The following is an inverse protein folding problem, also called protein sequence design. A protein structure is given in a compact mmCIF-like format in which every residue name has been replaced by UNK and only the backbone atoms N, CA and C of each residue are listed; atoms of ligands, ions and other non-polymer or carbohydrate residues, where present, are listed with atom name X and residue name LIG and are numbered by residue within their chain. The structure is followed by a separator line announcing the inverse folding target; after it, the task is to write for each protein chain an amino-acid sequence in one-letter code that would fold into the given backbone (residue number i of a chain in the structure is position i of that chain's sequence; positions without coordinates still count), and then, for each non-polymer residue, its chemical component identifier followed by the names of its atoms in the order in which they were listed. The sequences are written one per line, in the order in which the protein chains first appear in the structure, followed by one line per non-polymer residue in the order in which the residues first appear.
data_IF_671417615392
#
_entry.id   IF_671417615392
#
_cell.length_a   1.000
_cell.length_b   1.000
_cell.length_c   1.000
_cell.angle_alpha   90.00
_cell.angle_beta   90.00
_cell.angle_gamma   90.00
#
_symmetry.space_group_name_H-M   'P 1'
#
loop_
_entity.id
_entity.type
_entity.pdbx_description
1 polymer ?
#
# COMPACT_ATOMS: atom_id res chain seq x y z
N UNK A 1 -11.21 0.63 -38.24
CA UNK A 1 -11.70 0.73 -37.27
C UNK A 1 -10.98 1.46 -36.80
N UNK A 2 -10.76 2.59 -35.64
CA UNK A 2 -9.60 3.18 -34.58
C UNK A 2 -10.41 2.60 -34.00
N UNK A 3 -9.91 1.35 -33.03
CA UNK A 3 -9.90 1.39 -31.57
C UNK A 3 -9.88 2.39 -30.76
N UNK A 4 -11.09 3.02 -30.42
CA UNK A 4 -11.25 4.04 -28.89
C UNK A 4 -10.35 3.14 -27.83
N UNK A 5 -8.83 4.11 -27.61
CA UNK A 5 -8.71 3.56 -26.76
C UNK A 5 -9.14 4.41 -25.23
N UNK A 6 -10.05 3.90 -24.78
CA UNK A 6 -10.51 4.29 -23.57
C UNK A 6 -9.56 4.62 -22.38
N UNK A 7 -9.28 6.31 -22.36
CA UNK A 7 -8.45 6.73 -21.30
C UNK A 7 -8.81 6.33 -20.15
N UNK A 8 -8.59 5.06 -19.44
CA UNK A 8 -8.86 4.70 -17.67
C UNK A 8 -7.77 6.14 -17.15
N UNK A 9 -8.35 6.96 -16.05
CA UNK A 9 -8.23 8.11 -15.88
C UNK A 9 -8.05 7.91 -14.44
N UNK A 10 -8.40 7.77 -13.95
CA UNK A 10 -9.10 7.05 -12.11
C UNK A 10 -9.94 5.89 -12.15
N UNK A 11 -10.10 5.12 -10.82
CA UNK A 11 -10.70 3.34 -10.76
C UNK A 11 -11.46 4.05 -9.20
N UNK A 12 -12.26 2.72 -8.93
CA UNK A 12 -12.43 3.00 -7.57
C UNK A 12 -12.65 1.52 -7.27
N UNK A 13 -11.81 0.84 -6.25
CA UNK A 13 -11.76 -1.00 -6.22
C UNK A 13 -11.95 -0.85 -4.94
N UNK A 14 -12.68 -1.91 -4.47
CA UNK A 14 -13.16 -2.66 -3.05
C UNK A 14 -12.76 -4.42 -3.63
N UNK A 15 -12.48 -4.63 -2.71
CA UNK A 15 -12.22 -6.49 -2.36
C UNK A 15 -12.93 -6.53 -1.15
N UNK A 16 -13.20 -7.79 -0.57
CA UNK A 16 -13.91 -8.77 0.81
C UNK A 16 -12.64 -8.98 1.54
N UNK A 17 -11.04 -9.02 0.87
CA UNK A 17 -10.06 -9.64 1.96
C UNK A 17 -9.88 -8.85 3.53
N UNK A 18 -10.12 -7.71 3.25
CA UNK A 18 -9.60 -6.88 4.56
C UNK A 18 -11.62 -6.19 5.42
N UNK A 19 -11.34 -5.81 6.73
CA UNK A 19 -12.59 -4.91 7.22
C UNK A 19 -12.92 -3.59 6.41
N UNK A 20 -11.88 -2.94 5.69
CA UNK A 20 -11.26 -1.37 5.15
C UNK A 20 -11.79 -1.86 3.41
N UNK A 21 -12.42 -3.24 2.98
CA UNK A 21 -12.38 -3.67 1.82
C UNK A 21 -11.20 -3.27 0.53
N UNK A 22 -10.03 -3.21 1.38
CA UNK A 22 -8.66 -2.86 1.02
C UNK A 22 -8.05 -4.17 0.34
N UNK A 23 -7.23 -4.53 -0.57
CA UNK A 23 -6.38 -4.96 -0.60
C UNK A 23 -5.29 -5.83 0.33
N UNK A 24 -5.18 -6.86 0.52
CA UNK A 24 -4.68 -7.39 1.90
C UNK A 24 -2.86 -7.36 1.82
N UNK A 25 -2.61 -7.26 0.87
CA UNK A 25 -1.21 -6.75 0.77
C UNK A 25 -0.92 -5.70 0.79
N UNK A 26 -1.63 -4.57 0.50
CA UNK A 26 -1.46 -3.35 0.65
C UNK A 26 -1.92 -2.87 2.39
N UNK A 27 -2.94 -3.61 2.47
CA UNK A 27 -3.19 -3.38 4.00
C UNK A 27 -2.37 -3.69 4.99
N UNK A 28 -1.77 -4.80 5.06
CA UNK A 28 -0.53 -5.24 5.78
C UNK A 28 0.63 -4.37 5.27
N UNK A 29 1.02 -4.18 4.21
CA UNK A 29 2.03 -2.99 4.03
C UNK A 29 2.17 -1.53 4.72
N UNK A 30 0.82 -1.42 4.32
CA UNK A 30 0.71 -0.18 5.52
C UNK A 30 0.85 -0.34 6.64
N UNK A 31 0.12 -1.18 7.13
CA UNK A 31 0.17 -1.81 8.81
C UNK A 31 1.16 -1.60 9.19
N UNK A 32 2.53 -2.54 8.40
CA UNK A 32 3.37 -2.50 8.94
C UNK A 32 4.36 -1.45 9.51
N UNK A 33 4.24 0.08 8.27
CA UNK A 33 4.85 1.07 8.44
C UNK A 33 3.86 2.12 9.53
N UNK A 34 2.82 2.35 9.83
CA UNK A 34 2.50 2.41 10.91
C UNK A 34 3.13 2.12 12.09
N UNK A 35 3.24 0.45 12.36
CA UNK A 35 3.45 0.19 13.79
C UNK A 35 5.02 0.45 13.94
N UNK A 36 5.62 0.56 12.45
CA UNK A 36 7.57 0.99 12.92
C UNK A 36 7.54 2.71 13.24
N UNK A 37 6.27 3.17 12.63
CA UNK A 37 6.11 4.71 12.90
C UNK A 37 5.92 5.19 14.64
N UNK A 38 4.88 4.07 15.09
CA UNK A 38 4.53 4.19 16.69
C UNK A 38 5.89 4.12 17.22
N UNK A 39 6.37 2.68 17.50
CA UNK A 39 7.72 2.71 17.52
C UNK A 39 8.91 3.46 18.18
N UNK A 40 8.93 4.29 16.54
CA UNK A 40 9.73 5.38 16.34
C UNK A 40 9.44 6.75 17.47
N UNK A 41 7.69 6.91 17.64
CA UNK A 41 7.40 7.85 18.32
C UNK A 41 7.35 7.57 20.07
N UNK A 42 7.27 6.43 20.04
CA UNK A 42 7.31 5.93 21.66
C UNK A 42 8.42 6.20 22.08
N UNK A 43 9.78 5.91 21.16
CA UNK A 43 11.37 5.52 21.79
C UNK A 43 11.36 4.57 23.07
N UNK A 44 10.65 3.97 23.49
CA UNK A 44 10.53 3.07 24.22
C UNK A 44 11.79 1.79 24.18
N UNK A 45 11.01 0.83 23.25
CA UNK A 45 11.70 -0.49 23.31
C UNK A 45 12.78 -0.62 21.69
N UNK A 46 13.07 0.51 20.50
CA UNK A 46 13.60 0.84 19.80
C UNK A 46 13.70 1.53 18.81
N UNK A 47 15.01 2.24 19.45
CA UNK A 47 15.25 3.90 19.99
C UNK A 47 16.08 4.88 18.26
N UNK A 48 16.72 3.13 18.12
CA UNK A 48 17.55 3.70 16.83
C UNK A 48 16.81 3.76 15.66
N UNK A 49 14.85 3.90 15.32
CA UNK A 49 14.34 3.92 13.97
C UNK A 49 14.31 5.11 13.51
N UNK A 50 14.32 5.73 12.68
CA UNK A 50 14.57 6.85 11.61
C UNK A 50 13.07 6.67 10.69
N UNK A 51 12.59 7.99 10.22
CA UNK A 51 10.86 8.01 9.54
C UNK A 51 11.11 7.66 8.15
N UNK A 52 12.18 7.47 7.10
CA UNK A 52 12.20 6.62 6.00
C UNK A 52 11.93 5.39 6.08
N UNK A 53 11.05 4.55 5.76
CA UNK A 53 10.58 3.01 5.66
C UNK A 53 9.83 2.71 4.30
N UNK A 54 10.03 1.75 3.79
CA UNK A 54 9.44 1.03 2.68
C UNK A 54 8.96 -0.50 2.95
N UNK A 55 7.58 -0.87 2.90
CA UNK A 55 7.37 -2.27 2.97
C UNK A 55 6.55 -2.76 1.81
N UNK A 56 6.98 -4.06 1.66
CA UNK A 56 6.13 -4.82 0.61
C UNK A 56 5.79 -6.17 1.07
N UNK A 57 4.36 -6.51 0.73
CA UNK A 57 4.19 -7.67 0.81
C UNK A 57 3.71 -8.63 0.15
N UNK A 58 3.91 -9.81 -0.13
CA UNK A 58 3.41 -10.89 -1.27
C UNK A 58 2.55 -12.15 -0.35
N UNK A 59 1.68 -11.62 -1.19
CA UNK A 59 0.14 -12.80 -0.69
C UNK A 59 -0.07 -14.32 -2.02
N UNK A 60 0.48 -15.58 -1.53
CA UNK A 60 -0.32 -16.27 -2.28
C UNK A 60 -1.85 -16.35 -2.47
N UNK A 61 -2.41 -16.70 -3.75
CA UNK A 61 -3.66 -16.44 -4.03
C UNK A 61 -3.76 -18.54 -4.54
N UNK A 62 -5.47 -18.64 -4.19
CA UNK A 62 -5.81 -19.76 -4.87
C UNK A 62 -6.22 -19.41 -6.42
N UNK A 63 -6.70 -20.77 -6.91
CA UNK A 63 -6.87 -20.22 -7.97
C UNK A 63 -8.82 -19.66 -8.29
N UNK A 64 -9.25 -19.51 -6.80
CA UNK A 64 -10.20 -18.73 -6.66
C UNK A 64 -10.08 -17.06 -6.23
N UNK A 65 -8.93 -16.67 -6.30
CA UNK A 65 -8.42 -15.44 -6.11
C UNK A 65 -8.47 -15.16 -4.64
N UNK A 66 -9.07 -16.23 -4.17
CA UNK A 66 -8.81 -15.68 -2.46
C UNK A 66 -7.01 -15.82 -1.76
N UNK A 67 -6.97 -15.38 -0.86
CA UNK A 67 -6.05 -15.43 0.09
C UNK A 67 -5.88 -16.53 0.67
N UNK A 68 -4.29 -17.41 0.11
CA UNK A 68 -3.91 -18.63 1.32
C UNK A 68 -3.12 -18.06 2.20
N UNK A 69 -2.02 -17.73 1.92
CA UNK A 69 -0.97 -17.33 2.98
C UNK A 69 -0.32 -16.31 2.47
N UNK A 70 0.85 -15.44 3.43
CA UNK A 70 1.84 -14.73 3.54
C UNK A 70 2.55 -15.18 3.22
N UNK A 71 4.00 -14.89 2.02
CA UNK A 71 4.95 -15.95 1.36
C UNK A 71 5.75 -14.69 1.91
N UNK A 72 6.00 -13.48 1.23
CA UNK A 72 7.57 -13.14 1.81
C UNK A 72 6.70 -11.11 2.46
N UNK A 73 7.43 -10.75 3.16
CA UNK A 73 7.68 -9.44 4.11
C UNK A 73 8.83 -9.16 3.90
N UNK A 74 8.86 -7.65 2.85
CA UNK A 74 10.01 -6.94 2.54
C UNK A 74 9.81 -5.41 3.29
N UNK A 75 10.99 -5.63 4.59
CA UNK A 75 10.46 -3.96 5.34
C UNK A 75 12.21 -3.50 5.11
N UNK A 76 12.18 -2.40 4.39
CA UNK A 76 13.47 -1.39 4.45
C UNK A 76 13.16 -0.17 5.41
N UNK A 77 14.08 -0.25 6.74
CA UNK A 77 13.82 0.76 7.20
C UNK A 77 15.00 1.76 7.70
N UNK A 78 14.80 3.15 7.41
CA UNK A 78 15.67 3.99 7.75
C UNK A 78 16.17 4.06 9.87
N UNK A 79 17.72 4.01 9.62
CA UNK A 79 18.14 3.45 11.41
C UNK A 79 19.44 4.79 11.54
N UNK A 80 19.35 4.78 12.94
CA UNK A 80 20.72 5.28 13.25
C UNK A 80 22.13 4.78 13.30
N UNK A 81 23.57 4.94 13.18
CA UNK A 81 24.57 4.07 13.06
C UNK A 81 24.77 4.03 14.20
N UNK A 82 24.80 2.70 14.83
CA UNK A 82 24.71 2.49 16.33
C UNK A 82 25.44 1.67 16.74
N UNK A 83 26.07 0.44 15.68
CA UNK A 83 26.88 -0.70 15.73
C UNK A 83 27.41 -0.69 14.46
N UNK A 84 28.42 -2.34 14.47
CA UNK A 84 28.72 -2.94 13.29
C UNK A 84 27.55 -2.80 12.27
N UNK A 85 27.88 -2.64 11.04
CA UNK A 85 27.10 -3.13 9.47
C UNK A 85 26.49 -4.83 10.17
N UNK A 86 27.08 -5.51 10.22
CA UNK A 86 26.49 -6.44 10.79
C UNK A 86 25.54 -7.07 12.55
N UNK A 87 26.09 -6.56 13.34
CA UNK A 87 25.33 -6.13 13.86
C UNK A 87 24.13 -5.42 14.25
N UNK A 88 24.24 -4.26 13.70
CA UNK A 88 22.72 -4.02 13.22
C UNK A 88 22.07 -4.56 12.41
N UNK A 89 22.51 -5.28 10.75
CA UNK A 89 21.51 -6.14 10.65
C UNK A 89 20.79 -7.05 10.85
N UNK A 90 21.74 -7.63 11.94
CA UNK A 90 21.06 -8.66 12.75
C UNK A 90 20.19 -7.92 13.99
N UNK A 91 20.23 -6.69 14.83
CA UNK A 91 19.35 -6.68 15.89
C UNK A 91 18.25 -5.79 14.93
N UNK A 92 18.70 -4.84 13.56
CA UNK A 92 16.96 -4.62 13.13
C UNK A 92 16.13 -5.70 12.49
N UNK A 93 17.02 -6.80 11.71
CA UNK A 93 16.21 -7.97 11.57
C UNK A 93 15.62 -8.70 12.88
N UNK A 94 16.21 -8.76 14.42
CA UNK A 94 15.59 -9.41 15.18
C UNK A 94 14.48 -8.91 15.60
N UNK A 95 14.15 -7.29 15.97
CA UNK A 95 13.66 -6.33 16.16
C UNK A 95 12.06 -6.24 15.42
N UNK A 96 12.37 -6.01 14.45
CA UNK A 96 11.50 -6.00 13.79
C UNK A 96 11.18 -7.62 13.72
N UNK A 97 10.96 -8.55 13.58
CA UNK A 97 10.46 -10.07 13.63
C UNK A 97 9.84 -10.08 14.83
N UNK A 98 10.46 -9.91 16.23
CA UNK A 98 10.06 -10.33 17.28
C UNK A 98 8.89 -9.18 18.09
N UNK A 99 9.16 -7.86 17.62
CA UNK A 99 8.56 -6.90 18.19
C UNK A 99 7.95 -6.02 17.35
N UNK A 100 7.89 -5.84 15.71
CA UNK A 100 7.05 -5.66 15.25
C UNK A 100 5.86 -6.62 14.53
N UNK A 101 6.59 -7.51 13.92
CA UNK A 101 5.35 -8.27 12.98
C UNK A 101 4.59 -9.08 14.27
N UNK A 102 4.70 -9.24 15.52
CA UNK A 102 3.74 -9.90 16.05
C UNK A 102 2.62 -9.01 16.26
N UNK A 103 3.03 -7.09 16.11
CA UNK A 103 1.87 -6.28 16.96
C UNK A 103 1.22 -6.12 15.27
N UNK A 104 1.55 -5.83 14.30
CA UNK A 104 1.06 -6.20 13.01
C UNK A 104 -0.04 -7.19 13.08
N UNK A 105 0.12 -7.97 13.37
CA UNK A 105 -0.34 -9.53 12.98
C UNK A 105 -1.49 -9.60 13.54
N UNK A 106 -1.42 -8.92 15.00
CA UNK A 106 -2.52 -8.49 16.39
C UNK A 106 -3.45 -7.82 15.88
N UNK A 107 -3.01 -7.00 14.89
CA UNK A 107 -3.85 -5.83 14.65
C UNK A 107 -5.17 -5.97 13.48
N UNK A 108 -4.80 -7.42 12.73
CA UNK A 108 -6.12 -7.99 12.10
C UNK A 108 -6.92 -9.40 12.47
N UNK A 109 -7.97 -9.18 11.62
CA UNK A 109 -8.96 -10.60 12.38
C UNK A 109 -7.84 -11.49 12.43
N UNK A 110 -8.88 -12.64 13.07
CA UNK A 110 -8.17 -14.49 13.11
C UNK A 110 -7.99 -14.85 11.88
N UNK A 111 -8.62 -14.63 10.99
CA UNK A 111 -9.11 -15.43 9.48
C UNK A 111 -7.00 -14.86 9.10
N UNK A 112 -7.27 -13.61 8.98
CA UNK A 112 -6.03 -13.29 8.26
C UNK A 112 -4.56 -13.14 9.04
N UNK A 113 -5.10 -13.49 10.93
CA UNK A 113 -3.54 -13.37 11.47
C UNK A 113 -3.02 -15.28 10.96
N UNK A 114 -4.46 -16.42 10.65
CA UNK A 114 -3.84 -17.58 10.36
C UNK A 114 -3.48 -17.35 8.72
N UNK A 115 -3.14 -16.02 8.04
CA UNK A 115 -2.41 -16.70 6.68
C UNK A 115 -0.84 -16.05 7.37
N UNK A 116 -0.48 -16.14 8.34
CA UNK A 116 0.89 -15.50 8.77
C UNK A 116 1.49 -17.13 9.10
N UNK A 117 1.43 -17.64 8.49
CA UNK A 117 2.75 -19.13 8.73
C UNK A 117 3.99 -18.76 9.31
N UNK A 118 4.67 -20.18 9.62
CA UNK A 118 5.41 -20.50 10.45
C UNK A 118 6.80 -20.26 9.08
N UNK A 119 6.64 -20.43 8.39
CA UNK A 119 7.40 -20.45 6.59
C UNK A 119 7.32 -19.23 5.87
N UNK A 120 6.63 -17.94 6.36
CA UNK A 120 7.17 -16.76 5.82
C UNK A 120 8.69 -15.94 5.85
N UNK A 121 9.10 -16.05 4.61
CA UNK A 121 9.84 -15.04 4.40
C UNK A 121 10.39 -13.93 4.78
N UNK A 122 11.23 -13.57 5.35
CA UNK A 122 11.21 -11.94 5.87
C UNK A 122 12.63 -11.36 5.21
N UNK A 123 12.57 -10.46 4.64
CA UNK A 123 13.76 -9.47 4.35
C UNK A 123 13.93 -8.38 4.77
N UNK A 124 14.82 -8.14 5.96
CA UNK A 124 14.95 -6.81 6.27
C UNK A 124 16.37 -6.32 5.78
N UNK A 125 15.84 -4.87 5.15
CA UNK A 125 17.11 -4.21 4.86
C UNK A 125 17.91 -5.23 3.95
N UNK A 126 17.74 -5.44 3.00
CA UNK A 126 18.04 -6.52 1.65
C UNK A 126 19.27 -6.29 1.39
N UNK A 127 19.20 -4.53 1.28
CA UNK A 127 19.89 -3.84 0.44
C UNK A 127 21.49 -3.63 1.53
N UNK A 128 21.55 -3.96 2.84
CA UNK A 128 22.23 -3.34 3.94
C UNK A 128 21.94 -2.48 4.46
N UNK A 129 22.81 -1.73 4.83
CA UNK A 129 22.76 -0.30 5.71
C UNK A 129 21.70 0.81 5.22
N UNK A 130 21.05 1.27 6.15
CA UNK A 130 20.01 2.22 5.41
C UNK A 130 20.03 3.88 6.65
N UNK A 131 21.25 4.37 6.89
CA UNK A 131 21.31 5.36 7.38
C UNK A 131 20.74 6.79 7.06
N UNK A 132 20.85 7.20 5.15
CA UNK A 132 20.94 8.46 4.70
C UNK A 132 19.45 7.77 4.36
N UNK A 133 18.47 8.94 4.96
CA UNK A 133 17.08 8.69 4.21
C UNK A 133 16.52 10.58 4.23
N UNK A 134 15.09 10.17 3.15
CA UNK A 134 14.21 11.53 3.61
C UNK A 134 14.63 12.29 2.28
N UNK A 135 14.86 13.29 1.96
CA UNK A 135 15.01 14.23 0.95
C UNK A 135 16.20 14.35 0.60
N UNK A 136 17.71 13.87 1.72
CA UNK A 136 19.01 13.30 1.51
C UNK A 136 19.24 12.25 1.00
N UNK A 137 18.92 11.71 0.79
CA UNK A 137 18.25 9.66 -0.10
C UNK A 137 18.07 10.24 -1.29
N UNK A 138 16.28 10.41 -0.97
CA UNK A 138 15.75 10.47 -2.63
C UNK A 138 14.30 11.87 -2.43
N UNK A 139 14.52 12.51 -3.10
CA UNK A 139 13.58 13.62 -3.02
C UNK A 139 11.62 13.26 -3.68
N UNK A 140 10.77 12.96 -2.87
CA UNK A 140 9.72 12.73 -3.11
C UNK A 140 9.11 13.94 -3.94
N UNK A 141 8.37 13.66 -4.82
CA UNK A 141 7.48 13.93 -5.70
C UNK A 141 5.85 13.59 -5.95
N UNK A 142 4.81 14.90 -5.38
CA UNK A 142 3.39 14.42 -5.26
C UNK A 142 3.16 13.86 -6.71
N UNK A 143 2.48 12.62 -6.19
CA UNK A 143 1.78 12.07 -7.70
C UNK A 143 2.96 10.84 -8.39
N UNK A 144 3.63 10.44 -7.38
CA UNK A 144 4.45 10.01 -7.97
C UNK A 144 4.79 8.28 -7.51
N UNK A 145 3.71 8.09 -6.64
CA UNK A 145 3.17 6.86 -5.54
C UNK A 145 2.26 6.39 -5.78
N UNK A 146 1.58 6.88 -6.71
CA UNK A 146 -0.20 6.62 -6.79
C UNK A 146 -0.39 5.35 -6.53
N UNK A 147 0.52 4.48 -7.27
CA UNK A 147 -0.32 2.72 -6.93
C UNK A 147 -0.27 2.61 -5.74
N UNK A 148 0.65 3.37 -4.68
CA UNK A 148 0.64 2.95 -2.77
C UNK A 148 -0.29 3.81 -2.56
N UNK A 149 -0.56 5.06 -3.10
CA UNK A 149 -1.93 5.71 -2.51
C UNK A 149 -3.39 5.02 -2.72
N UNK A 150 -3.54 4.38 -3.89
CA UNK A 150 -4.71 3.64 -4.11
C UNK A 150 -5.10 2.18 -3.42
N UNK A 151 -4.15 1.34 -4.72
CA UNK A 151 -4.66 -0.01 -4.29
C UNK A 151 -3.74 -1.51 -4.36
N UNK A 152 -2.10 -1.22 -4.33
CA UNK A 152 -1.38 -1.64 -4.39
C UNK A 152 -1.29 -2.21 -5.89
N UNK A 153 -1.78 -1.80 -6.98
CA UNK A 153 -2.09 -2.78 -8.24
C UNK A 153 -2.75 -3.46 -8.64
N UNK A 154 -3.48 -3.62 -7.65
CA UNK A 154 -4.94 -4.64 -7.62
C UNK A 154 -6.03 -4.16 -8.38
N UNK A 155 -5.97 -3.01 -8.22
CA UNK A 155 -6.98 -1.68 -9.34
C UNK A 155 -6.20 -1.28 -10.26
N UNK A 156 -6.59 -1.19 -11.50
CA UNK A 156 -6.10 -0.83 -12.77
C UNK A 156 -6.02 1.20 -12.37
N UNK A 157 -5.37 1.97 -12.68
CA UNK A 157 -4.95 3.52 -12.57
C UNK A 157 -4.49 4.53 -13.33
N UNK A 158 -5.00 5.96 -13.94
CA UNK A 158 -5.40 6.02 -15.05
C UNK A 158 -3.89 7.13 -14.81
N UNK A 159 -3.21 7.28 -13.64
CA UNK A 159 -2.11 8.29 -13.24
C UNK A 159 -2.32 9.86 -13.08
N UNK A 160 -4.15 9.94 -12.52
CA UNK A 160 -4.38 11.04 -11.48
C UNK A 160 -3.86 11.08 -10.18
N UNK A 161 -3.06 12.02 -9.65
CA UNK A 161 -2.74 12.50 -8.20
C UNK A 161 -3.70 12.59 -7.47
N UNK A 162 -3.98 13.41 -6.11
CA UNK A 162 -5.15 13.11 -5.38
C UNK A 162 -5.16 14.48 -4.70
N UNK A 163 -3.66 14.35 -3.97
CA UNK A 163 -2.77 15.73 -3.29
C UNK A 163 -3.00 16.65 -3.91
N UNK A 164 -3.45 18.10 -3.74
CA UNK A 164 -3.30 19.35 -4.14
C UNK A 164 -4.16 19.45 -4.91
N UNK A 165 -5.12 18.89 -5.26
CA UNK A 165 -6.92 19.13 -6.40
C UNK A 165 -7.97 19.43 -5.28
N UNK A 166 -8.84 20.31 -5.54
CA UNK A 166 -9.80 20.24 -5.07
C UNK A 166 -10.77 19.35 -5.35
N UNK A 167 -12.54 19.13 -4.68
CA UNK A 167 -13.24 18.56 -5.28
C UNK A 167 -13.81 19.23 -6.74
N UNK A 168 -13.41 20.16 -7.14
CA UNK A 168 -14.25 20.15 -8.34
C UNK A 168 -13.10 19.54 -9.73
N UNK A 169 -11.99 19.05 -9.40
CA UNK A 169 -10.96 18.23 -10.46
C UNK A 169 -11.57 16.84 -10.11
N UNK A 170 -12.03 16.32 -11.76
CA UNK A 170 -12.62 15.02 -11.27
C UNK A 170 -11.26 14.03 -11.53
N UNK A 171 -10.43 14.08 -11.08
CA UNK A 171 -9.58 12.72 -11.12
C UNK A 171 -9.77 12.39 -10.01
N UNK A 172 -9.89 13.34 -8.97
CA UNK A 172 -10.06 13.11 -6.89
C UNK A 172 -11.29 12.78 -7.15
N UNK A 173 -12.65 13.43 -7.59
CA UNK A 173 -14.10 13.53 -6.92
C UNK A 173 -14.80 12.40 -7.47
N UNK A 174 -14.24 11.88 -8.93
CA UNK A 174 -14.70 10.80 -9.89
C UNK A 174 -14.08 9.64 -9.02
N UNK A 175 -12.98 9.62 -8.82
CA UNK A 175 -12.42 8.23 -8.49
C UNK A 175 -13.04 8.16 -6.47
N UNK A 176 -12.84 9.24 -5.61
CA UNK A 176 -13.88 9.34 -4.72
C UNK A 176 -14.87 8.49 -4.33
N UNK A 177 -15.99 8.96 -5.86
CA UNK A 177 -17.59 8.45 -6.61
C UNK A 177 -17.47 7.01 -5.96
N UNK A 178 -16.18 6.48 -7.44
CA UNK A 178 -16.16 5.29 -8.01
C UNK A 178 -15.92 4.38 -6.47
N UNK A 179 -14.93 4.78 -5.78
CA UNK A 179 -14.43 3.73 -4.28
C UNK A 179 -15.95 3.93 -4.03
N UNK A 180 -16.46 4.84 -2.95
CA UNK A 180 -17.96 5.15 -2.68
C UNK A 180 -18.94 3.50 -3.35
N UNK A 181 -19.33 4.13 -4.50
CA UNK A 181 -19.91 2.58 -5.09
C UNK A 181 -19.06 1.26 -5.01
N UNK A 182 -17.93 1.35 -5.20
CA UNK A 182 -17.72 0.05 -5.07
C UNK A 182 -17.91 -0.66 -3.70
N UNK A 183 -16.84 0.03 -2.99
CA UNK A 183 -17.31 -0.10 -1.37
C UNK A 183 -18.81 -0.75 -1.03
N UNK A 184 -19.62 -0.32 -1.15
CA UNK A 184 -20.77 -0.66 -1.06
C UNK A 184 -21.56 -1.57 -1.94
N UNK A 185 -21.31 -1.99 -2.78
CA UNK A 185 -21.51 -3.33 -3.83
C UNK A 185 -20.76 -4.38 -2.90
N UNK A 186 -19.27 -4.15 -2.64
CA UNK A 186 -18.81 -5.23 -2.06
C UNK A 186 -19.20 -5.67 -0.36
N UNK A 187 -19.15 -4.58 0.15
CA UNK A 187 -20.21 -4.70 1.38
C UNK A 187 -21.36 -5.18 1.38
N UNK A 188 -22.34 -4.98 0.58
CA UNK A 188 -23.46 -5.81 0.49
C UNK A 188 -23.66 -7.49 0.19
N UNK A 189 -22.31 -7.77 -0.37
CA UNK A 189 -22.15 -9.23 -0.42
C UNK A 189 -22.74 -9.32 -2.24
N UNK A 190 -22.64 -8.36 -2.94
CA UNK A 190 -23.00 -8.39 -4.31
C UNK A 190 -21.94 -8.96 -5.31
N UNK A 191 -20.62 -8.61 -4.97
CA UNK A 191 -19.74 -9.24 -5.50
C UNK A 191 -18.19 -9.58 -4.25
N UNK A 192 -17.55 -10.23 -4.46
CA UNK A 192 -16.33 -10.49 -3.81
C UNK A 192 -15.14 -9.25 -4.20
N UNK A 193 -15.12 -8.80 -5.18
CA UNK A 193 -14.48 -7.78 -5.35
C UNK A 193 -15.02 -6.77 -6.79
N UNK A 194 -14.41 -5.62 -6.88
CA UNK A 194 -15.43 -4.72 -7.97
C UNK A 194 -14.63 -3.43 -8.44
N UNK A 195 -14.35 -3.50 -9.79
CA UNK A 195 -13.13 -2.28 -9.92
C UNK A 195 -14.19 -1.63 -11.10
N UNK A 196 -14.14 -0.79 -10.53
CA UNK A 196 -15.07 0.77 -11.52
C UNK A 196 -13.98 1.97 -11.94
N UNK A 197 -14.15 1.65 -13.44
CA UNK A 197 -13.01 2.49 -13.93
C UNK A 197 -13.39 3.80 -14.30
N UNK A 198 -13.10 4.75 -13.92
CA UNK A 198 -13.66 6.00 -14.28
C UNK A 198 -12.83 6.93 -15.89
N UNK A 199 -13.85 6.45 -16.99
CA UNK A 199 -13.87 7.51 -18.23
C UNK A 199 -14.40 8.33 -18.48
N UNK A 200 -13.69 9.62 -19.23
CA UNK A 200 -14.20 10.19 -19.64
C UNK A 200 -14.84 9.81 -21.75
N UNK A 201 -15.91 9.80 -22.13
CA UNK A 201 -16.64 10.20 -23.39
C UNK A 201 -15.58 11.84 -23.47
N UNK A 202 -14.91 12.42 -24.29
CA UNK A 202 -15.28 13.73 -24.41
C UNK A 202 -16.53 13.40 -25.45
N UNK A 203 -17.70 14.01 -25.09
CA UNK A 203 -18.48 14.56 -25.77
C UNK A 203 -17.58 16.02 -26.50
N UNK A 204 -17.39 16.38 -27.70
CA UNK A 204 -16.55 17.28 -28.06
C UNK A 204 -16.23 18.12 -27.30
N UNK A 205 -15.06 18.61 -26.32
CA UNK A 205 -14.51 20.00 -26.51
C UNK A 205 -15.11 21.33 -27.85
N UNK A 206 -16.40 21.48 -27.17
CA UNK A 206 -16.37 23.00 -27.73
C UNK A 206 -14.85 23.73 -27.68
N UNK A 207 -14.40 23.63 -29.29
CA UNK A 207 -13.69 24.26 -29.40
C UNK A 207 -14.11 25.80 -29.42
N UNK A 208 -13.99 26.21 -28.60
CA UNK A 208 -14.60 28.24 -29.17
C UNK A 208 -13.51 28.82 -30.36
N UNK A 209 -14.03 28.24 -31.57
CA UNK A 209 -13.56 29.62 -32.66
C UNK A 209 -13.53 30.55 -32.24
N UNK A 210 -12.28 31.10 -31.81
CA UNK A 210 -12.04 32.77 -31.52
C UNK A 210 -11.99 33.28 -33.19
#
# INVERSE_FOLDING_TARGET
RRQRQMCIRDSGYANNETENFMPLALAVSHKILEVLADFRRAKSDITYLRPDAKSQVTVEYSENHKPIRIETVVVSTQHDDFDSDENMASQIRKDIIEKVMPKVIASFSPEIQSLFSSDVTYHINPTGKFVIGGPHGDTGLTGRKIIVDTYGGKGAHGGGAFSGKDPSKVDRSAAYAARHIAKNVVAAGIADELLIPVSYTHLRAHETET
#
